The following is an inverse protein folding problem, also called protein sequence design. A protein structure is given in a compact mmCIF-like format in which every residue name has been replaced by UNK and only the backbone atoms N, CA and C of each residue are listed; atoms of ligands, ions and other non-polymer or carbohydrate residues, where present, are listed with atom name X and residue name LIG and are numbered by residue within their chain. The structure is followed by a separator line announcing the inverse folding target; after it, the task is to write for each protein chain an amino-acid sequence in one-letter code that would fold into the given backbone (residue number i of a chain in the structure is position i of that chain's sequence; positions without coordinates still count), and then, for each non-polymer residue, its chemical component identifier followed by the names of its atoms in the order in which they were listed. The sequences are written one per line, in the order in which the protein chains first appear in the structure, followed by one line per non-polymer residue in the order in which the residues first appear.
data_IF_083266239717
#
_entry.id   IF_083266239717
#
_cell.length_a   1.000
_cell.length_b   1.000
_cell.length_c   1.000
_cell.angle_alpha   90.00
_cell.angle_beta   90.00
_cell.angle_gamma   90.00
#
_symmetry.space_group_name_H-M   'P 1'
#
loop_
_entity.id
_entity.type
_entity.pdbx_description
1 polymer ?
#
# COMPACT_ATOMS: atom_id res chain seq x y z
N UNK A 1 4.85 14.50 -2.45
CA UNK A 1 4.91 15.51 -1.54
C UNK A 1 6.21 16.04 -0.91
N UNK A 2 6.23 17.74 -0.76
CA UNK A 2 7.38 18.18 -0.47
C UNK A 2 7.43 17.79 1.50
N UNK A 3 8.63 17.06 1.94
CA UNK A 3 8.37 16.67 3.01
C UNK A 3 7.94 17.00 4.03
N UNK A 4 7.63 18.60 3.89
CA UNK A 4 6.82 19.63 4.77
C UNK A 4 5.43 20.52 4.34
N UNK A 5 5.05 20.06 3.39
CA UNK A 5 3.99 20.87 2.46
C UNK A 5 2.32 19.85 3.30
N UNK A 6 1.11 20.84 2.77
CA UNK A 6 0.41 20.18 3.33
C UNK A 6 -0.03 18.81 2.51
N UNK A 7 -0.84 17.94 2.68
CA UNK A 7 -1.35 16.50 2.22
C UNK A 7 -2.09 17.50 1.16
N UNK A 8 -2.07 16.98 0.05
CA UNK A 8 -3.19 17.01 -1.42
C UNK A 8 -3.76 16.58 -1.51
N UNK A 9 -5.20 16.99 -1.16
CA UNK A 9 -6.31 16.78 -1.07
C UNK A 9 -6.95 16.85 -2.37
N UNK A 10 -6.97 15.30 -2.85
CA UNK A 10 -7.97 14.43 -4.16
C UNK A 10 -9.37 14.68 -4.11
N UNK A 11 -9.67 15.29 -5.08
CA UNK A 11 -11.27 15.93 -5.66
C UNK A 11 -12.14 14.31 -6.42
N UNK A 12 -13.20 13.60 -5.25
CA UNK A 12 -13.46 12.78 -5.89
C UNK A 12 -15.14 13.40 -6.00
N UNK A 13 -15.74 12.82 -7.56
CA UNK A 13 -17.03 13.00 -8.37
C UNK A 13 -18.32 12.62 -7.40
N UNK A 14 -18.28 12.05 -6.41
CA UNK A 14 -19.38 11.08 -5.97
C UNK A 14 -19.25 10.83 -4.55
N UNK A 15 -20.02 11.17 -3.53
CA UNK A 15 -19.46 10.48 -2.10
C UNK A 15 -20.02 8.72 -1.96
N UNK A 16 -20.51 8.02 -3.13
CA UNK A 16 -20.76 6.84 -3.10
C UNK A 16 -20.70 6.02 -4.13
N UNK A 17 -20.24 5.24 -4.16
CA UNK A 17 -19.83 4.31 -5.53
C UNK A 17 -20.41 3.27 -5.47
N UNK A 18 -21.49 2.94 -6.00
CA UNK A 18 -22.14 1.59 -5.85
C UNK A 18 -22.07 1.04 -7.83
N UNK A 19 -21.49 -0.94 -7.47
CA UNK A 19 -21.65 -1.80 -8.15
C UNK A 19 -23.03 -2.06 -8.52
N UNK A 20 -23.45 -1.60 -10.32
CA UNK A 20 -24.84 -1.95 -10.22
C UNK A 20 -24.75 -3.74 -10.74
N UNK A 21 -26.13 -4.18 -10.22
CA UNK A 21 -26.46 -5.92 -11.06
C UNK A 21 -26.17 -5.71 -12.56
N UNK A 22 -25.19 -7.41 -13.09
CA UNK A 22 -24.66 -7.09 -14.24
C UNK A 22 -23.55 -6.40 -14.58
N UNK A 23 -23.08 -5.60 -13.56
CA UNK A 23 -21.49 -5.14 -13.82
C UNK A 23 -20.51 -5.80 -13.16
N UNK A 24 -19.49 -5.96 -13.25
CA UNK A 24 -18.52 -6.92 -12.84
C UNK A 24 -17.27 -5.98 -12.15
N UNK A 25 -17.17 -4.65 -12.49
CA UNK A 25 -15.78 -3.57 -12.65
C UNK A 25 -16.48 -2.29 -12.40
N UNK A 26 -15.68 -1.84 -10.67
CA UNK A 26 -16.28 -0.14 -10.12
C UNK A 26 -14.90 0.32 -10.36
N UNK A 27 -14.63 1.28 -11.63
CA UNK A 27 -13.76 2.72 -11.06
C UNK A 27 -14.31 3.36 -10.15
N UNK A 28 -13.26 4.08 -9.49
CA UNK A 28 -13.27 5.22 -8.54
C UNK A 28 -11.85 6.27 -8.46
N UNK A 29 -12.36 7.27 -9.76
CA UNK A 29 -11.05 7.71 -10.20
C UNK A 29 -11.30 9.01 -8.58
N UNK A 30 -9.73 9.72 -8.34
CA UNK A 30 -9.60 11.02 -7.58
C UNK A 30 -8.33 11.38 -8.46
N UNK A 31 -8.90 12.82 -8.18
CA UNK A 31 -7.97 13.38 -8.81
C UNK A 31 -7.49 15.09 -8.13
N UNK A 32 -5.94 14.98 -8.30
CA UNK A 32 -5.56 16.56 -7.79
C UNK A 32 -4.77 17.48 -8.83
N UNK A 33 -5.04 18.42 -8.99
CA UNK A 33 -4.21 19.41 -9.40
C UNK A 33 -3.37 20.38 -8.70
N UNK A 34 -2.35 20.92 -8.44
CA UNK A 34 -1.02 21.50 -7.95
C UNK A 34 -1.23 22.54 -8.99
N UNK A 35 -0.52 23.71 -7.83
CA UNK A 35 -0.58 24.94 -8.34
C UNK A 35 0.46 25.23 -10.09
N UNK A 36 1.24 24.31 -10.29
CA UNK A 36 1.35 24.36 -11.87
C UNK A 36 0.83 23.33 -12.81
N UNK A 37 0.33 23.41 -12.59
CA UNK A 37 -1.50 22.80 -13.46
C UNK A 37 -0.90 21.05 -13.41
N UNK A 38 0.00 20.46 -12.89
CA UNK A 38 0.01 19.31 -12.99
C UNK A 38 -1.32 18.36 -12.26
N UNK A 39 -1.78 17.75 -13.22
CA UNK A 39 -2.79 17.04 -12.46
C UNK A 39 -2.11 15.41 -12.81
N UNK A 40 -2.77 14.56 -11.27
CA UNK A 40 -2.23 13.43 -10.55
C UNK A 40 -4.02 13.12 -10.13
N UNK A 41 -3.68 11.62 -11.39
CA UNK A 41 -4.73 10.70 -10.93
C UNK A 41 -4.58 9.61 -10.32
N UNK A 42 -5.53 8.86 -9.20
CA UNK A 42 -5.55 8.39 -8.54
C UNK A 42 -6.87 7.37 -8.93
N UNK A 43 -7.07 6.11 -9.60
CA UNK A 43 -7.87 5.50 -9.81
C UNK A 43 -8.06 3.91 -9.44
N UNK A 44 -8.95 3.94 -8.32
CA UNK A 44 -9.17 2.63 -7.42
C UNK A 44 -10.07 1.29 -8.43
N UNK A 45 -9.75 0.08 -8.49
CA UNK A 45 -10.26 -0.63 -9.72
C UNK A 45 -10.51 -1.90 -8.78
N UNK A 46 -11.94 -2.00 -8.63
CA UNK A 46 -12.77 -3.11 -7.94
C UNK A 46 -13.13 -3.85 -8.91
N UNK A 47 -13.16 -5.07 -8.60
CA UNK A 47 -13.94 -6.26 -9.35
C UNK A 47 -14.29 -7.31 -8.47
N UNK A 48 -15.49 -7.32 -8.73
CA UNK A 48 -16.50 -8.25 -7.90
C UNK A 48 -16.16 -9.98 -8.04
N UNK A 49 -16.30 -10.38 -6.59
CA UNK A 49 -15.71 -11.63 -5.74
C UNK A 49 -13.81 -11.38 -6.10
N UNK A 50 -13.42 -10.24 -6.31
CA UNK A 50 -12.09 -10.25 -6.09
C UNK A 50 -11.60 -9.55 -4.53
N UNK A 51 -10.25 -10.25 -3.95
CA UNK A 51 -9.65 -9.27 -3.19
C UNK A 51 -9.19 -8.52 -3.27
N UNK A 52 -8.24 -8.36 -4.76
CA UNK A 52 -7.25 -7.33 -5.09
C UNK A 52 -7.83 -6.39 -5.21
N UNK A 53 -7.50 -4.87 -5.12
CA UNK A 53 -7.96 -3.45 -5.95
C UNK A 53 -6.42 -3.18 -6.60
N UNK A 54 -7.07 -2.99 -8.04
CA UNK A 54 -6.15 -2.50 -8.42
C UNK A 54 -5.79 -0.72 -8.27
N UNK A 55 -4.82 -0.26 -8.13
CA UNK A 55 -4.87 0.93 -7.88
C UNK A 55 -3.80 2.09 -9.46
N UNK A 56 -4.61 2.16 -10.08
CA UNK A 56 -3.96 3.19 -11.15
C UNK A 56 -3.44 4.67 -11.14
N UNK A 57 -2.03 4.94 -11.33
CA UNK A 57 -1.84 6.25 -10.78
C UNK A 57 -1.65 6.96 -12.15
N UNK A 58 -1.90 8.45 -12.70
CA UNK A 58 -1.63 8.99 -13.97
C UNK A 58 -1.04 10.35 -13.40
N UNK A 59 0.17 10.81 -13.80
CA UNK A 59 0.97 11.88 -13.76
C UNK A 59 1.11 12.84 -15.05
N UNK A 60 0.22 13.87 -15.21
CA UNK A 60 0.12 14.84 -16.48
C UNK A 60 1.21 15.89 -16.17
N UNK A 61 2.15 16.41 -16.61
CA UNK A 61 2.96 17.34 -16.65
C UNK A 61 2.68 18.59 -17.62
N UNK A 62 1.68 19.37 -17.23
CA UNK A 62 1.58 20.69 -17.73
C UNK A 62 2.31 21.32 -17.19
N UNK A 63 3.32 21.70 -16.88
CA UNK A 63 4.72 22.21 -16.29
C UNK A 63 5.05 22.71 -17.43
N UNK A 64 6.12 23.39 -16.99
CA UNK A 64 7.22 23.90 -18.09
C UNK A 64 8.84 23.07 -17.54
N UNK A 65 8.69 22.51 -16.85
CA UNK A 65 9.80 21.83 -15.55
C UNK A 65 9.74 20.39 -15.94
N UNK A 66 10.76 19.61 -15.86
CA UNK A 66 10.53 18.01 -15.58
C UNK A 66 9.80 17.54 -14.16
N UNK A 67 9.04 16.86 -13.90
CA UNK A 67 8.59 16.72 -12.80
C UNK A 67 8.76 15.23 -12.39
N UNK A 68 9.82 14.90 -11.25
CA UNK A 68 10.57 13.71 -10.66
C UNK A 68 8.97 13.04 -9.64
N UNK A 69 8.45 11.49 -9.88
CA UNK A 69 7.25 11.59 -8.85
C UNK A 69 7.37 9.80 -8.89
N UNK A 70 7.02 9.53 -7.59
CA UNK A 70 7.82 8.31 -7.04
C UNK A 70 6.00 7.70 -6.81
N UNK A 71 5.65 6.27 -7.12
CA UNK A 71 4.48 6.06 -6.20
C UNK A 71 4.96 4.78 -4.70
N UNK A 72 3.83 5.01 -3.78
CA UNK A 72 4.61 4.56 -2.44
C UNK A 72 3.27 4.11 -2.09
N UNK A 73 3.18 2.86 -1.34
CA UNK A 73 1.90 2.45 -0.19
C UNK A 73 2.42 1.59 0.85
N UNK A 74 1.70 2.17 2.20
CA UNK A 74 2.13 2.20 3.51
C UNK A 74 0.98 1.51 3.88
N UNK A 75 0.93 0.44 5.28
CA UNK A 75 0.10 -0.14 6.06
C UNK A 75 0.71 0.35 7.20
N UNK A 76 -0.25 0.42 7.98
CA UNK A 76 0.13 0.97 9.33
C UNK A 76 -0.85 -0.22 10.32
N UNK A 77 -0.51 -0.14 11.42
CA UNK A 77 -1.10 -0.89 12.72
C UNK A 77 -0.66 -0.61 13.63
N UNK A 78 -1.26 -0.72 15.09
CA UNK A 78 -1.32 -0.38 16.69
C UNK A 78 -0.78 -1.64 16.73
N UNK A 79 0.60 -1.30 17.00
CA UNK A 79 1.86 -2.57 18.15
C UNK A 79 0.79 -3.19 19.49
N UNK A 80 -0.10 -2.37 20.20
CA UNK A 80 -0.43 -2.84 20.94
C UNK A 80 -2.07 -3.66 20.69
N UNK A 81 -1.71 -4.68 21.31
CA UNK A 81 -3.06 -5.79 21.40
C UNK A 81 -4.41 -5.03 22.38
N UNK A 82 -5.66 -4.27 21.90
CA UNK A 82 -6.80 -3.84 22.30
C UNK A 82 -6.79 -5.43 23.32
N UNK A 83 -6.88 -5.08 24.53
CA UNK A 83 -7.04 -5.59 25.49
C UNK A 83 -8.29 -6.15 25.48
N UNK A 84 -7.99 -7.45 25.12
CA UNK A 84 -8.90 -8.73 25.28
C UNK A 84 -9.43 -8.72 26.82
N UNK A 85 -10.54 -8.38 27.46
CA UNK A 85 -10.64 -8.95 29.07
C UNK A 85 -10.34 -10.45 28.78
N UNK A 86 -9.42 -11.38 29.36
CA UNK A 86 -9.39 -12.74 29.90
C UNK A 86 -10.79 -13.24 30.26
N UNK A 87 -11.44 -13.68 29.00
CA UNK A 87 -12.42 -14.69 29.95
C UNK A 87 -11.71 -15.73 29.58
N UNK A 88 -11.27 -16.41 30.95
CA UNK A 88 -10.50 -17.29 31.01
C UNK A 88 -10.94 -19.03 30.36
N UNK A 89 -10.55 -18.80 29.27
CA UNK A 89 -10.43 -20.66 28.56
C UNK A 89 -9.06 -20.53 27.71
N UNK A 90 -8.12 -20.98 28.77
CA UNK A 90 -7.08 -21.53 28.15
C UNK A 90 -7.07 -22.24 26.93
N UNK A 91 -7.63 -21.59 25.82
CA UNK A 91 -7.19 -21.92 24.52
C UNK A 91 -6.14 -21.70 23.70
N UNK A 92 -6.00 -23.12 23.42
CA UNK A 92 -4.84 -23.48 22.79
C UNK A 92 -4.55 -23.20 21.31
N UNK A 93 -5.56 -22.39 21.35
CA UNK A 93 -6.17 -21.54 20.08
C UNK A 93 -4.71 -20.75 19.43
N UNK A 94 -3.95 -20.85 18.47
CA UNK A 94 -3.47 -21.07 17.06
C UNK A 94 -3.01 -18.96 17.25
N UNK A 95 -1.78 -19.46 17.95
CA UNK A 95 -1.46 -17.84 18.01
C UNK A 95 -0.55 -17.78 16.52
N UNK A 96 -1.60 -17.52 15.97
CA UNK A 96 -1.67 -17.03 14.92
C UNK A 96 -0.64 -15.45 15.08
N UNK A 97 0.07 -15.50 13.76
CA UNK A 97 1.51 -14.69 13.83
C UNK A 97 0.63 -12.86 13.38
N UNK A 98 0.65 -11.83 14.55
CA UNK A 98 0.39 -10.83 13.84
C UNK A 98 1.81 -9.74 14.08
N UNK A 99 1.92 -9.19 12.88
CA UNK A 99 3.22 -8.30 12.41
C UNK A 99 2.90 -8.03 11.22
N UNK A 100 4.32 -7.66 10.33
CA UNK A 100 4.30 -7.55 9.41
C UNK A 100 5.23 -8.16 8.38
N UNK A 101 4.76 -8.39 7.14
CA UNK A 101 5.51 -9.45 6.05
C UNK A 101 6.07 -8.84 4.82
N UNK A 102 6.90 -9.45 4.44
CA UNK A 102 7.29 -8.89 3.09
C UNK A 102 7.31 -10.18 1.88
N UNK A 103 7.78 -10.13 0.76
CA UNK A 103 8.38 -11.01 -0.11
C UNK A 103 9.27 -10.36 -0.82
N UNK A 104 10.72 -11.10 -1.53
CA UNK A 104 11.14 -10.05 -1.97
C UNK A 104 11.98 -11.55 -3.08
N UNK A 105 12.57 -11.35 -4.42
CA UNK A 105 13.09 -12.69 -5.09
C UNK A 105 14.14 -13.62 -4.21
N UNK A 106 14.51 -12.87 -3.14
CA UNK A 106 15.40 -13.36 -2.56
C UNK A 106 15.80 -14.46 -1.44
N UNK A 107 14.63 -13.29 -0.54
CA UNK A 107 13.56 -14.33 0.46
C UNK A 107 12.14 -13.59 0.29
N UNK A 108 11.80 -15.21 -0.05
CA UNK A 108 10.00 -15.46 -0.24
C UNK A 108 9.07 -15.29 0.24
N UNK A 109 9.44 -15.34 1.52
CA UNK A 109 8.10 -14.52 2.86
C UNK A 109 9.08 -14.50 4.31
N UNK A 110 9.05 -13.36 4.28
CA UNK A 110 9.55 -13.23 5.45
C UNK A 110 8.75 -12.48 6.65
N UNK A 111 8.51 -12.59 8.16
CA UNK A 111 7.73 -12.06 8.70
C UNK A 111 8.77 -11.34 9.78
N UNK A 112 8.14 -9.89 9.78
CA UNK A 112 8.72 -9.23 10.57
C UNK A 112 8.15 -8.55 11.70
N UNK A 113 8.58 -8.96 13.41
CA UNK A 113 7.58 -8.66 14.46
C UNK A 113 7.58 -7.13 14.75
N UNK A 114 6.73 -6.72 15.24
CA UNK A 114 6.45 -5.65 15.33
C UNK A 114 7.43 -4.72 16.72
N UNK A 115 7.82 -6.35 17.74
CA UNK A 115 8.70 -5.67 18.86
C UNK A 115 9.60 -5.30 18.12
N UNK A 116 10.55 -6.00 16.67
CA UNK A 116 11.96 -5.43 16.03
C UNK A 116 11.55 -4.07 15.87
N UNK A 117 10.23 -3.36 15.20
CA UNK A 117 10.25 -2.40 14.29
C UNK A 117 9.52 -1.14 15.39
N UNK A 118 9.43 -1.50 16.79
CA UNK A 118 9.14 -1.30 18.07
C UNK A 118 11.18 -0.67 18.67
N UNK A 119 11.54 -1.60 18.60
CA UNK A 119 13.37 -1.12 18.78
C UNK A 119 14.00 -0.39 17.59
N UNK A 120 12.93 0.39 16.61
CA UNK A 120 13.98 0.74 15.66
C UNK A 120 14.71 0.12 14.73
N UNK A 121 14.70 -1.69 15.04
CA UNK A 121 15.52 -2.26 13.69
C UNK A 121 14.35 -2.56 12.75
N UNK A 122 14.83 -1.78 11.37
CA UNK A 122 13.78 -1.93 10.40
C UNK A 122 14.34 -2.13 9.33
N UNK A 123 13.28 -2.62 8.70
CA UNK A 123 13.56 -3.33 7.19
C UNK A 123 14.00 -2.08 6.38
N UNK A 124 14.98 -2.13 5.60
CA UNK A 124 15.41 -1.59 4.41
C UNK A 124 15.88 -2.41 3.47
N UNK A 125 15.23 -2.91 2.44
CA UNK A 125 15.96 -3.73 1.18
C UNK A 125 15.63 -2.97 -0.42
N UNK A 126 16.02 -3.21 -1.40
CA UNK A 126 15.81 -2.67 -2.48
C UNK A 126 15.71 -4.11 -3.33
N UNK A 127 14.65 -4.04 -3.72
CA UNK A 127 13.98 -5.66 -5.02
C UNK A 127 13.46 -5.01 -5.88
N UNK A 128 13.65 -5.71 -7.03
CA UNK A 128 12.64 -5.78 -8.00
C UNK A 128 11.66 -6.76 -7.68
N UNK A 129 10.41 -6.93 -7.96
CA UNK A 129 9.24 -7.99 -7.47
C UNK A 129 9.06 -8.17 -6.00
N UNK A 130 8.28 -7.86 -5.46
CA UNK A 130 7.64 -8.81 -4.58
C UNK A 130 6.55 -7.72 -3.11
N UNK A 131 6.33 -7.90 -2.39
CA UNK A 131 5.34 -7.30 -1.52
C UNK A 131 5.68 -6.76 -0.50
N UNK A 132 4.49 -6.37 0.31
CA UNK A 132 4.25 -6.07 1.75
C UNK A 132 3.78 -6.16 2.21
N UNK A 133 3.14 -6.74 3.49
CA UNK A 133 2.00 -6.93 3.88
C UNK A 133 2.02 -6.42 5.74
N UNK A 134 0.55 -6.44 6.42
CA UNK A 134 0.57 -6.37 7.73
C UNK A 134 -0.57 -7.75 7.84
N UNK A 135 0.08 -8.59 8.40
CA UNK A 135 -0.55 -9.58 9.06
C UNK A 135 -1.58 -9.72 10.42
N UNK A 136 -2.84 -10.58 10.07
CA UNK A 136 -3.39 -10.21 11.44
C UNK A 136 -4.18 -11.40 11.88
N UNK A 137 -4.93 -11.86 12.48
CA UNK A 137 -5.54 -13.37 12.65
C UNK A 137 -5.80 -13.86 11.49
N UNK A 138 -6.99 -13.60 11.18
CA UNK A 138 -7.69 -13.66 9.89
C UNK A 138 -7.48 -13.21 8.79
N UNK A 139 -6.80 -11.88 8.82
CA UNK A 139 -7.06 -11.21 7.44
C UNK A 139 -5.38 -10.36 7.11
N UNK A 140 -5.23 -10.60 6.09
CA UNK A 140 -3.76 -9.81 5.29
C UNK A 140 -4.26 -8.39 4.37
N UNK A 141 -3.12 -7.35 4.92
CA UNK A 141 -3.35 -6.47 4.00
C UNK A 141 -1.91 -6.43 2.89
N UNK A 142 -1.66 -6.58 1.90
CA UNK A 142 -0.96 -5.89 0.74
C UNK A 142 -0.80 -4.97 -0.09
N UNK A 143 0.14 -4.88 -0.39
CA UNK A 143 0.67 -3.45 -1.38
C UNK A 143 2.00 -4.62 -2.44
N UNK A 144 1.41 -4.57 -3.21
CA UNK A 144 2.20 -5.22 -4.54
C UNK A 144 2.58 -4.23 -5.55
N UNK A 145 3.81 -3.76 -5.59
CA UNK A 145 4.05 -2.79 -6.57
C UNK A 145 3.90 -3.49 -8.02
N UNK A 146 3.89 -2.56 -8.94
CA UNK A 146 3.42 -3.50 -10.31
C UNK A 146 4.48 -2.43 -11.01
N UNK A 147 5.68 -2.45 -11.50
CA UNK A 147 6.43 -1.51 -12.09
C UNK A 147 7.53 -2.38 -12.15
N UNK A 148 8.39 -2.19 -13.25
CA UNK A 148 9.24 -3.17 -13.90
C UNK A 148 10.85 -2.32 -12.94
N UNK A 149 10.62 -1.29 -12.20
CA UNK A 149 11.63 -1.08 -11.77
C UNK A 149 11.90 -1.55 -10.28
N UNK A 150 12.99 -1.30 -9.66
CA UNK A 150 13.21 -1.66 -8.27
C UNK A 150 12.09 -0.89 -7.37
N UNK A 151 12.12 -1.35 -6.33
CA UNK A 151 11.34 -0.36 -4.81
C UNK A 151 12.54 -0.89 -3.57
N UNK A 152 12.35 0.09 -2.90
CA UNK A 152 12.58 0.30 -1.90
C UNK A 152 11.39 -0.43 -0.69
N UNK A 153 11.55 -1.52 -0.33
CA UNK A 153 11.02 -2.49 0.77
C UNK A 153 11.43 -1.69 2.78
N UNK A 154 10.48 -1.13 3.21
CA UNK A 154 10.83 -0.72 4.64
C UNK A 154 9.95 -0.85 5.41
N UNK A 155 10.41 -0.49 7.18
CA UNK A 155 9.68 -1.02 8.05
C UNK A 155 10.06 0.33 8.49
N UNK A 156 8.92 0.97 9.36
CA UNK A 156 9.31 2.26 10.60
C UNK A 156 8.16 1.98 11.94
N UNK A 157 8.85 2.93 12.91
CA UNK A 157 8.41 3.22 13.89
C UNK A 157 7.86 4.70 13.98
N UNK A 158 6.26 4.52 13.55
CA UNK A 158 6.15 5.77 13.49
C UNK A 158 5.53 6.77 14.90
N UNK A 159 6.05 6.06 15.89
CA UNK A 159 5.82 6.63 17.23
C UNK A 159 4.45 6.39 17.75
N UNK A 160 4.09 6.84 19.10
CA UNK A 160 3.10 6.64 19.38
C UNK A 160 2.16 5.14 19.18
N UNK A 161 2.93 3.83 19.62
CA UNK A 161 2.70 2.58 19.26
C UNK A 161 2.23 2.12 17.95
N UNK A 162 2.20 2.83 16.70
CA UNK A 162 2.26 2.90 15.65
C UNK A 162 3.51 2.24 14.91
N UNK A 163 3.55 1.05 14.06
CA UNK A 163 4.55 0.16 13.53
C UNK A 163 3.84 0.51 12.31
N UNK A 164 4.83 0.27 10.88
CA UNK A 164 4.42 0.15 9.44
C UNK A 164 5.18 -0.07 8.64
N UNK A 165 4.67 -0.80 7.37
CA UNK A 165 5.06 -1.34 6.21
C UNK A 165 5.12 -0.80 5.17
N UNK A 166 5.87 -0.64 4.23
CA UNK A 166 5.63 0.31 3.01
C UNK A 166 6.57 0.02 1.72
N UNK A 167 6.62 -0.07 0.57
CA UNK A 167 7.24 0.25 -0.57
C UNK A 167 7.46 1.60 -0.71
N UNK A 168 8.66 2.07 -1.58
CA UNK A 168 8.39 3.17 -2.51
C UNK A 168 9.38 3.17 -3.41
N UNK A 169 8.83 3.52 -5.02
CA UNK A 169 9.51 2.53 -5.81
C UNK A 169 10.63 3.67 -6.47
N UNK A 170 11.57 3.70 -7.87
CA UNK A 170 12.34 4.90 -7.94
C UNK A 170 11.11 5.99 -8.45
N UNK A 171 12.16 7.31 -8.38
CA UNK A 171 11.84 8.04 -9.35
C UNK A 171 11.67 7.68 -10.62
N UNK A 172 10.27 8.53 -11.44
CA UNK A 172 10.37 8.50 -12.46
C UNK A 172 10.02 9.73 -13.35
N UNK A 173 10.79 10.54 -14.32
CA UNK A 173 10.93 11.76 -14.70
C UNK A 173 9.59 11.74 -15.71
N UNK A 174 8.93 12.64 -15.62
CA UNK A 174 7.71 13.27 -16.46
C UNK A 174 8.41 14.39 -17.01
N UNK A 175 8.74 14.28 -18.65
CA UNK A 175 8.82 15.64 -18.95
C UNK A 175 7.67 16.64 -19.02
N UNK A 176 7.60 17.96 -19.54
CA UNK A 176 6.45 18.22 -19.25
C UNK A 176 5.74 18.12 -20.87
N UNK A 177 4.40 17.98 -20.94
CA UNK A 177 3.66 17.74 -21.69
C UNK A 177 3.47 16.20 -21.80
N UNK A 178 4.12 15.45 -21.51
CA UNK A 178 3.84 14.22 -21.34
C UNK A 178 2.93 13.62 -20.07
N UNK A 179 2.43 12.33 -20.24
CA UNK A 179 1.74 11.63 -18.81
C UNK A 179 2.57 10.88 -18.84
N UNK A 180 2.69 10.23 -17.49
CA UNK A 180 3.06 8.55 -17.01
C UNK A 180 1.94 7.96 -16.02
N UNK A 181 2.18 6.61 -15.98
CA UNK A 181 1.08 5.62 -15.81
C UNK A 181 1.83 4.53 -14.93
N UNK A 182 1.11 4.37 -13.52
CA UNK A 182 1.63 3.55 -12.63
C UNK A 182 0.85 2.84 -12.30
N UNK A 183 1.06 1.64 -11.43
CA UNK A 183 0.00 1.00 -11.21
C UNK A 183 0.55 0.06 -9.72
N UNK A 184 -0.36 -0.02 -8.90
CA UNK A 184 0.06 -1.00 -7.52
C UNK A 184 -1.38 -1.93 -7.23
N UNK A 185 -1.36 -3.22 -6.48
CA UNK A 185 -2.33 -3.90 -6.27
C UNK A 185 -2.33 -3.42 -4.99
N UNK A 186 -3.40 -3.45 -4.58
CA UNK A 186 -3.70 -3.71 -2.81
C UNK A 186 -4.87 -4.75 -2.90
N UNK A 187 -4.20 -5.94 -1.79
CA UNK A 187 -4.96 -7.13 -1.32
C UNK A 187 -5.32 -7.37 -0.17
N UNK A 188 -6.61 -6.86 -0.23
CA UNK A 188 -7.49 -6.89 1.50
C UNK A 188 -8.27 -8.43 1.50
N UNK A 189 -7.47 -9.34 2.17
CA UNK A 189 -8.50 -10.73 2.29
C UNK A 189 -8.15 -11.71 3.67
N UNK A 190 -8.69 -12.51 3.33
CA UNK A 190 -8.00 -13.95 4.09
C UNK A 190 -6.72 -14.35 3.93
N UNK A 191 -6.05 -14.30 5.29
CA UNK A 191 -4.45 -14.70 5.05
C UNK A 191 -4.04 -16.24 4.71
N UNK A 192 -4.22 -16.15 3.05
CA UNK A 192 -4.51 -17.69 2.28
C UNK A 192 -2.65 -17.27 1.54
N UNK A 193 -1.90 -18.08 1.87
CA UNK A 193 -0.62 -18.15 1.36
C UNK A 193 -0.49 -17.94 0.17
N UNK A 194 -0.99 -19.18 -0.71
CA UNK A 194 -0.71 -18.92 -2.14
C UNK A 194 -1.24 -18.35 -3.15
N UNK A 195 -2.36 -17.52 -2.49
CA UNK A 195 -3.25 -16.18 -3.28
C UNK A 195 -2.53 -14.94 -3.40
N UNK A 196 -0.94 -14.88 -2.21
CA UNK A 196 -0.74 -13.91 -1.91
C UNK A 196 0.89 -13.98 -2.88
N UNK A 197 1.20 -15.34 -3.17
CA UNK A 197 2.15 -15.21 -3.94
C UNK A 197 2.19 -15.30 -5.53
N UNK A 198 0.84 -15.03 -6.07
CA UNK A 198 0.82 -14.73 -7.52
C UNK A 198 0.72 -13.78 -8.10
#
# INVERSE_FOLDING_TARGET
NPANGPRPLYNVEKDAFVLADGQNELQIPMTYTDAAGNTFTKTFVLKRGEYAVNVNYSVQNAGEKPLEVSTFGQLKQSINLPSHRDTGSSNFALHTFRGAAYSTPDEKYEKYKFDTIAENENLNVNAKDGWVAMLQQYFATAWVPRNDGTNNFYTANLGNGIAAIGYKSQPVLVQPGQTSAMTSTLWVGPEIQDKMAA
#
